data_IF_227320262477
#
_entry.id   IF_227320262477
#
_cell.length_a   1.000
_cell.length_b   1.000
_cell.length_c   1.000
_cell.angle_alpha   90.00
_cell.angle_beta   90.00
_cell.angle_gamma   90.00
#
_symmetry.space_group_name_H-M   'P 1'
#
loop_
_entity.id
_entity.type
_entity.pdbx_description
1 polymer ?
#
# COMPACT_ATOMS: atom_id res chain seq x y z
N UNK A 1 22.58 -0.14 -34.93
CA UNK A 1 23.78 0.14 -34.13
C UNK A 1 25.19 -0.94 -34.13
N UNK A 2 25.99 -0.91 -34.50
CA UNK A 2 27.14 -1.83 -33.87
C UNK A 2 27.54 -2.41 -32.65
N UNK A 3 27.92 -2.96 -32.36
CA UNK A 3 28.28 -3.45 -30.84
C UNK A 3 29.49 -2.45 -30.00
N UNK A 4 29.80 -1.59 -30.82
CA UNK A 4 30.68 -0.29 -29.65
C UNK A 4 29.73 0.51 -29.67
N UNK A 5 28.89 1.02 -30.61
CA UNK A 5 27.84 2.09 -30.44
C UNK A 5 26.69 1.97 -29.34
N UNK A 6 26.27 0.43 -29.41
CA UNK A 6 25.55 -0.49 -28.09
C UNK A 6 25.97 -0.30 -27.27
N UNK A 7 27.28 -0.38 -26.67
CA UNK A 7 28.10 -0.54 -25.67
C UNK A 7 28.16 0.96 -25.26
N UNK A 8 28.29 2.00 -25.75
CA UNK A 8 28.58 3.18 -25.67
C UNK A 8 27.22 3.64 -25.22
N UNK A 9 26.06 3.78 -25.76
CA UNK A 9 24.83 3.50 -25.60
C UNK A 9 24.32 3.36 -24.15
N UNK A 10 24.82 1.63 -23.75
CA UNK A 10 24.41 1.08 -22.84
C UNK A 10 25.34 1.86 -21.66
N UNK A 11 26.75 2.22 -21.63
CA UNK A 11 27.19 3.42 -20.54
C UNK A 11 26.85 4.94 -20.40
N UNK A 12 25.67 5.33 -21.52
CA UNK A 12 25.58 6.51 -21.39
C UNK A 12 24.16 6.55 -20.81
N UNK A 13 23.17 5.26 -20.69
CA UNK A 13 22.02 5.18 -19.92
C UNK A 13 21.21 4.34 -19.34
N UNK A 14 22.89 2.99 -18.48
CA UNK A 14 22.69 2.93 -17.61
C UNK A 14 22.05 4.09 -16.24
N UNK A 15 21.01 3.91 -15.40
CA UNK A 15 21.33 4.39 -14.36
C UNK A 15 21.44 3.24 -13.44
N UNK A 16 22.00 3.85 -12.40
CA UNK A 16 22.41 2.98 -11.07
C UNK A 16 21.81 4.14 -10.00
N UNK A 17 20.90 3.77 -8.99
CA UNK A 17 20.99 4.43 -7.93
C UNK A 17 21.52 3.56 -6.54
N UNK A 18 22.77 4.42 -5.93
CA UNK A 18 23.05 3.59 -4.97
C UNK A 18 22.49 3.14 -3.60
N UNK A 19 21.75 4.08 -3.24
CA UNK A 19 21.17 4.12 -1.75
C UNK A 19 19.68 2.98 -2.49
N UNK A 20 19.62 2.77 -3.44
CA UNK A 20 17.92 1.36 -3.15
C UNK A 20 18.49 0.30 -4.19
N UNK A 21 19.77 -0.01 -4.40
CA UNK A 21 20.90 -0.49 -5.31
C UNK A 21 19.95 -1.19 -6.84
N UNK A 22 19.52 -0.48 -7.05
CA UNK A 22 18.47 -0.05 -8.60
C UNK A 22 19.40 0.10 -9.55
N UNK A 23 20.09 -0.43 -10.57
CA UNK A 23 19.65 -0.93 -11.79
C UNK A 23 18.86 -0.82 -12.79
N UNK A 24 19.04 0.14 -13.57
CA UNK A 24 18.21 0.94 -14.71
C UNK A 24 18.36 0.88 -16.26
N UNK A 25 18.45 -0.06 -17.06
CA UNK A 25 18.95 -0.03 -18.52
C UNK A 25 17.98 0.35 -19.59
N UNK A 26 17.55 1.13 -20.18
CA UNK A 26 17.07 1.92 -21.15
C UNK A 26 17.70 1.73 -22.37
N UNK A 27 18.67 1.15 -22.73
CA UNK A 27 19.63 1.61 -24.04
C UNK A 27 19.38 0.28 -25.22
N UNK A 28 18.37 -0.24 -24.60
CA UNK A 28 17.77 -1.10 -25.48
C UNK A 28 15.92 -0.87 -26.04
N UNK A 29 15.89 0.68 -25.61
CA UNK A 29 14.54 1.02 -25.86
C UNK A 29 14.78 2.40 -27.23
N UNK A 30 14.16 2.17 -28.37
CA UNK A 30 14.56 2.91 -29.33
C UNK A 30 13.67 4.30 -29.17
N UNK A 31 14.85 5.24 -28.69
CA UNK A 31 14.76 6.56 -29.08
C UNK A 31 16.21 7.72 -28.96
N UNK A 32 15.80 8.88 -29.68
CA UNK A 32 16.90 9.19 -30.12
C UNK A 32 16.91 10.95 -29.43
N UNK A 33 17.72 11.22 -29.67
CA UNK A 33 17.99 12.92 -28.78
C UNK A 33 16.70 13.56 -29.54
N UNK A 34 16.27 13.34 -30.86
CA UNK A 34 14.92 14.63 -31.01
C UNK A 34 13.86 14.28 -30.22
N UNK A 35 13.79 12.90 -29.69
CA UNK A 35 12.40 12.59 -29.19
C UNK A 35 13.01 13.06 -28.26
N UNK A 36 13.94 12.72 -27.27
CA UNK A 36 13.90 13.60 -25.76
C UNK A 36 13.72 15.19 -25.64
N UNK A 37 14.35 15.93 -26.54
CA UNK A 37 14.13 17.08 -26.82
C UNK A 37 12.76 17.57 -26.78
N UNK A 38 11.88 16.84 -27.84
CA UNK A 38 10.14 16.63 -28.10
C UNK A 38 9.58 16.49 -26.70
N UNK A 39 10.48 15.93 -25.64
CA UNK A 39 10.05 15.87 -24.09
C UNK A 39 9.95 16.67 -23.08
N UNK A 40 11.32 17.29 -23.21
CA UNK A 40 11.86 18.30 -22.34
C UNK A 40 10.53 19.40 -21.98
N UNK A 41 9.23 19.74 -22.59
CA UNK A 41 8.70 20.80 -22.47
C UNK A 41 7.10 20.05 -21.86
N UNK A 42 7.02 18.93 -22.02
CA UNK A 42 6.00 18.27 -20.82
C UNK A 42 6.61 17.82 -19.79
N UNK A 43 7.62 17.18 -19.63
CA UNK A 43 8.02 16.94 -18.07
C UNK A 43 8.45 18.31 -17.51
N UNK A 44 8.91 19.46 -17.86
CA UNK A 44 8.81 20.75 -17.38
C UNK A 44 7.61 20.82 -16.34
N UNK A 45 6.36 20.41 -17.97
CA UNK A 45 4.97 20.84 -17.26
C UNK A 45 4.30 19.97 -16.24
N UNK A 46 5.15 18.73 -16.49
CA UNK A 46 4.68 17.58 -15.18
C UNK A 46 5.27 17.74 -13.84
N UNK A 47 6.23 18.30 -13.99
CA UNK A 47 7.43 18.76 -12.95
C UNK A 47 6.84 19.75 -12.08
N UNK A 48 5.86 21.13 -12.60
CA UNK A 48 5.59 21.71 -12.09
C UNK A 48 4.10 21.30 -11.68
N UNK A 49 3.58 20.46 -12.53
CA UNK A 49 2.17 19.98 -12.07
C UNK A 49 2.21 18.87 -10.70
N UNK A 50 3.69 18.37 -10.49
CA UNK A 50 3.95 17.04 -9.55
C UNK A 50 4.14 18.40 -8.56
N UNK A 51 4.94 19.58 -8.34
CA UNK A 51 4.84 20.20 -7.56
C UNK A 51 3.37 21.13 -6.70
N UNK A 52 2.51 21.23 -7.95
CA UNK A 52 1.04 21.71 -7.30
C UNK A 52 0.37 20.76 -6.28
N UNK A 53 0.72 19.43 -7.11
CA UNK A 53 0.13 18.33 -6.24
C UNK A 53 0.50 18.41 -4.79
N UNK A 54 2.10 18.46 -4.86
CA UNK A 54 3.00 17.89 -3.35
C UNK A 54 2.36 19.41 -2.51
N UNK A 55 1.77 20.35 -2.98
CA UNK A 55 1.56 21.37 -1.87
C UNK A 55 0.26 21.59 -1.66
N UNK A 56 -0.59 20.20 -2.15
CA UNK A 56 -2.04 20.42 -1.22
C UNK A 56 -2.61 21.24 -2.69
N UNK A 57 -2.57 20.94 -3.65
CA UNK A 57 -3.46 20.95 -4.97
C UNK A 57 -4.31 20.31 -5.43
N UNK A 58 -5.81 20.81 -5.84
CA UNK A 58 -6.73 20.06 -5.86
C UNK A 58 -6.38 19.27 -7.16
N UNK A 59 -6.56 18.15 -6.95
CA UNK A 59 -5.95 16.51 -8.61
C UNK A 59 -7.46 16.65 -9.08
N UNK A 60 -8.57 16.09 -8.62
CA UNK A 60 -9.26 15.87 -8.67
C UNK A 60 -10.95 16.57 -8.97
N UNK A 61 -11.00 17.09 -9.84
CA UNK A 61 -11.80 18.45 -9.97
C UNK A 61 -13.42 17.67 -9.56
N UNK A 62 -13.80 16.57 -10.09
CA UNK A 62 -15.05 16.46 -10.09
C UNK A 62 -15.56 15.49 -8.54
N UNK A 63 -14.01 15.01 -7.42
CA UNK A 63 -14.29 15.11 -6.43
C UNK A 63 -14.04 15.84 -5.74
N UNK A 64 -13.01 17.16 -5.93
CA UNK A 64 -12.76 18.09 -4.91
C UNK A 64 -11.87 17.64 -4.21
N UNK A 65 -10.70 16.33 -4.73
CA UNK A 65 -10.15 16.01 -3.36
C UNK A 65 -8.47 16.11 -3.58
N UNK A 66 -7.65 16.30 -2.62
CA UNK A 66 -6.35 16.12 -3.35
C UNK A 66 -5.83 14.57 -3.30
N UNK A 67 -4.49 14.42 -4.03
CA UNK A 67 -4.29 13.40 -3.77
C UNK A 67 -2.66 13.35 -3.17
N UNK A 68 -2.89 12.46 -2.40
CA UNK A 68 -1.31 13.10 -0.90
C UNK A 68 -0.67 11.53 -0.72
N UNK A 69 -0.83 10.90 -1.68
CA UNK A 69 0.27 9.57 -1.47
C UNK A 69 1.19 8.97 -0.73
N UNK A 70 1.64 10.25 -1.61
CA UNK A 70 3.81 10.78 -1.72
C UNK A 70 4.01 11.38 -0.01
N UNK A 71 2.79 11.98 0.56
CA UNK A 71 3.12 12.36 1.98
C UNK A 71 3.40 10.95 3.14
N UNK A 72 2.45 9.98 2.56
CA UNK A 72 2.48 8.69 3.27
C UNK A 72 4.14 8.36 3.70
N UNK A 73 5.01 8.51 2.83
CA UNK A 73 6.54 7.64 2.85
C UNK A 73 7.10 9.24 3.00
N UNK A 74 6.53 10.66 2.75
CA UNK A 74 7.38 11.85 3.32
C UNK A 74 6.73 12.80 4.17
N UNK A 75 6.10 12.33 5.33
CA UNK A 75 5.18 13.24 5.97
C UNK A 75 5.63 14.67 6.30
N UNK A 76 7.18 14.61 5.96
CA UNK A 76 7.36 16.53 6.69
C UNK A 76 6.94 17.17 5.43
N UNK A 77 6.39 16.68 3.97
CA UNK A 77 6.14 17.65 2.99
C UNK A 77 4.39 17.51 3.14
N UNK A 78 3.64 17.20 4.31
CA UNK A 78 2.75 17.30 4.25
C UNK A 78 2.18 19.32 4.41
N UNK A 79 1.11 19.44 3.43
CA UNK A 79 0.91 20.89 3.44
C UNK A 79 0.69 21.66 4.70
N UNK A 80 0.29 20.58 5.84
CA UNK A 80 -0.41 21.23 7.33
C UNK A 80 0.39 20.13 8.31
N UNK A 81 0.39 21.00 9.20
CA UNK A 81 0.24 19.48 10.52
C UNK A 81 -0.76 18.66 10.79
N UNK A 82 -2.30 19.14 10.28
CA UNK A 82 -3.03 18.14 10.29
C UNK A 82 -3.06 17.07 9.32
N UNK A 83 -2.70 16.91 8.33
CA UNK A 83 -2.34 16.16 7.49
C UNK A 83 -1.05 15.04 7.82
N UNK A 84 0.02 15.64 8.70
CA UNK A 84 1.13 15.48 8.64
C UNK A 84 0.60 14.43 9.96
N UNK A 85 -0.01 14.61 10.49
CA UNK A 85 -0.56 13.78 12.24
C UNK A 85 -1.50 12.88 11.71
N UNK A 86 -2.25 12.88 10.50
CA UNK A 86 -3.16 12.46 9.96
C UNK A 86 -2.20 10.58 9.15
N UNK A 87 -0.76 11.08 9.29
CA UNK A 87 -0.21 10.07 8.54
C UNK A 87 0.73 9.41 9.92
N UNK A 88 1.36 10.46 10.15
CA UNK A 88 2.33 9.87 11.50
C UNK A 88 1.96 9.30 13.02
N UNK A 89 0.48 9.46 13.10
CA UNK A 89 0.19 8.56 14.30
C UNK A 89 -0.92 7.48 13.90
N UNK A 90 -1.33 6.96 12.93
CA UNK A 90 -1.49 5.81 12.34
C UNK A 90 -0.30 4.91 12.05
N UNK A 91 0.48 5.43 11.80
CA UNK A 91 1.67 4.46 11.77
C UNK A 91 2.37 3.94 13.18
N UNK A 92 2.19 5.12 14.11
CA UNK A 92 3.00 5.06 15.05
C UNK A 92 1.94 3.78 15.82
N UNK A 93 0.80 4.03 16.09
CA UNK A 93 -0.41 2.79 16.15
C UNK A 93 -0.24 2.05 15.84
N UNK A 94 -0.21 1.72 14.45
CA UNK A 94 0.26 0.42 13.60
C UNK A 94 1.63 -0.38 14.53
N UNK A 95 2.51 0.29 14.42
CA UNK A 95 3.95 -0.59 15.03
C UNK A 95 3.47 -0.55 16.45
N UNK A 96 2.78 -0.27 17.64
CA UNK A 96 2.04 -0.34 18.79
C UNK A 96 1.11 -1.51 18.97
N UNK A 97 0.81 -1.29 18.08
CA UNK A 97 -0.97 -2.65 17.76
C UNK A 97 -0.27 -3.79 17.42
N UNK A 98 1.22 -4.04 16.47
CA UNK A 98 2.01 -4.92 16.15
C UNK A 98 2.39 -6.03 17.26
N UNK A 99 3.26 -5.07 18.05
CA UNK A 99 4.10 -5.16 19.13
C UNK A 99 3.21 -5.88 19.82
N UNK A 100 2.12 -5.39 20.43
CA UNK A 100 1.21 -6.30 21.03
C UNK A 100 0.36 -7.02 20.54
N UNK A 101 0.66 -7.36 19.59
CA UNK A 101 0.08 -9.02 18.87
C UNK A 101 1.07 -9.83 18.90
N UNK A 102 2.27 -9.46 18.35
CA UNK A 102 3.39 -10.17 18.31
C UNK A 102 3.77 -10.78 19.99
N UNK A 103 3.84 -9.91 20.95
CA UNK A 103 4.07 -10.28 22.33
C UNK A 103 2.81 -11.09 22.82
N UNK A 104 1.72 -10.72 22.15
CA UNK A 104 0.39 -11.97 22.70
C UNK A 104 -0.54 -10.88 24.09
N UNK A 105 -0.02 -9.32 24.13
CA UNK A 105 -0.45 -8.65 25.08
C UNK A 105 -2.11 -8.61 24.27
N UNK A 106 -2.31 -8.19 23.04
CA UNK A 106 -3.58 -8.86 22.33
C UNK A 106 -3.13 -10.13 21.62
N UNK A 107 -4.70 -10.80 22.27
CA UNK A 107 -4.40 -12.11 21.83
C UNK A 107 -5.93 -12.93 21.73
N UNK A 108 -5.74 -13.75 21.32
CA UNK A 108 -7.36 -14.61 20.54
C UNK A 108 -8.31 -14.80 21.96
N UNK A 109 -9.35 -14.60 22.16
CA UNK A 109 -9.83 -15.44 23.33
C UNK A 109 -9.44 -16.90 23.71
N UNK A 110 -9.08 -17.36 25.14
CA UNK A 110 -8.86 -18.54 25.11
C UNK A 110 -7.09 -19.51 24.15
N UNK A 111 -6.64 -18.52 23.90
CA UNK A 111 -5.94 -19.18 22.88
C UNK A 111 -3.90 -17.72 23.74
N UNK A 112 -3.01 -18.27 23.36
CA UNK A 112 -1.64 -17.34 23.62
C UNK A 112 -1.69 -16.09 23.08
N UNK A 113 -1.73 -16.22 21.45
CA UNK A 113 -1.54 -15.61 20.20
C UNK A 113 -1.90 -16.08 19.13
N UNK A 114 -2.26 -14.69 18.27
CA UNK A 114 -2.63 -14.95 16.90
C UNK A 114 -1.01 -15.73 16.14
N UNK A 115 -1.74 -16.40 15.20
CA UNK A 115 -0.83 -17.12 14.44
C UNK A 115 -1.02 -16.98 12.68
N UNK A 116 -2.65 -16.66 12.38
CA UNK A 116 -3.00 -16.03 11.00
C UNK A 116 -3.15 -14.76 10.47
N UNK A 117 -3.78 -14.29 9.50
CA UNK A 117 -4.06 -12.93 9.56
C UNK A 117 -5.04 -13.30 8.03
N UNK A 118 -6.28 -12.91 8.32
CA UNK A 118 -6.99 -12.67 7.13
C UNK A 118 -7.70 -11.15 6.24
N UNK A 119 -6.69 -11.02 5.83
CA UNK A 119 -7.09 -9.82 4.66
C UNK A 119 -8.67 -10.17 4.09
N UNK A 120 -9.49 -9.00 3.81
CA UNK A 120 -11.16 -9.02 3.46
C UNK A 120 -11.41 -7.77 3.16
N UNK A 121 -11.27 -7.63 1.79
CA UNK A 121 -11.43 -6.47 0.81
C UNK A 121 -10.71 -6.54 -0.17
N UNK A 122 -11.29 -5.89 -1.67
CA UNK A 122 -11.40 -5.77 -2.84
C UNK A 122 -9.87 -4.97 -3.39
N UNK A 123 -9.81 -5.17 -4.62
CA UNK A 123 -9.00 -4.20 -5.69
C UNK A 123 -7.39 -3.57 -4.30
N UNK A 124 -7.67 -2.24 -5.00
CA UNK A 124 -6.57 -1.71 -4.19
C UNK A 124 -6.96 -2.31 -2.46
N UNK A 125 -7.78 -2.35 -1.97
CA UNK A 125 -7.59 -2.85 -0.46
C UNK A 125 -6.53 -4.46 -0.37
N UNK A 126 -6.49 -5.00 -1.19
CA UNK A 126 -5.91 -6.43 -1.30
C UNK A 126 -4.78 -6.97 -2.11
N UNK A 127 -5.04 -6.08 -3.24
CA UNK A 127 -3.65 -6.27 -4.23
C UNK A 127 -2.25 -6.21 -4.18
N UNK A 128 -2.45 -4.82 -3.33
CA UNK A 128 -1.24 -4.36 -2.70
C UNK A 128 -0.33 -5.00 -1.58
N UNK A 129 -1.41 -5.29 -0.36
CA UNK A 129 -0.66 -6.23 0.66
C UNK A 129 -0.62 -7.61 -0.38
N UNK A 130 -1.07 -8.21 -0.97
CA UNK A 130 -0.89 -9.43 -1.85
C UNK A 130 0.32 -9.55 -2.20
N UNK A 131 0.62 -8.52 -3.11
CA UNK A 131 1.59 -8.26 -3.81
C UNK A 131 3.19 -8.03 -2.60
N UNK A 132 2.66 -7.06 -1.69
CA UNK A 132 4.11 -7.11 -0.40
C UNK A 132 3.96 -8.48 0.49
N UNK A 133 2.82 -8.63 0.38
CA UNK A 133 3.02 -10.29 1.09
C UNK A 133 3.95 -11.78 0.25
N UNK A 134 3.56 -11.74 -0.63
CA UNK A 134 4.00 -12.87 -1.57
C UNK A 134 5.55 -12.36 -1.94
N UNK A 135 6.05 -10.68 -1.93
CA UNK A 135 7.45 -10.54 -2.35
C UNK A 135 8.37 -10.71 -1.01
N UNK A 136 8.07 -9.75 -0.32
CA UNK A 136 8.89 -9.07 1.05
C UNK A 136 8.89 -10.24 1.96
N UNK A 137 7.67 -11.05 2.37
CA UNK A 137 7.49 -11.81 3.43
C UNK A 137 8.62 -12.86 3.87
N UNK A 138 9.07 -12.51 5.24
CA UNK A 138 10.16 -13.77 5.41
C UNK A 138 9.88 -15.24 4.97
N UNK A 139 10.96 -15.71 4.86
CA UNK A 139 10.05 -17.48 5.17
C UNK A 139 10.00 -18.12 5.92
N UNK A 140 9.67 -17.51 7.13
CA UNK A 140 8.87 -17.99 8.68
C UNK A 140 7.98 -17.10 9.14
N UNK A 141 7.12 -15.96 8.71
CA UNK A 141 6.33 -14.68 8.70
C UNK A 141 5.98 -14.97 10.12
N UNK A 142 5.69 -14.18 11.18
CA UNK A 142 5.42 -13.90 12.56
C UNK A 142 4.04 -14.68 12.72
N UNK A 143 2.97 -13.65 11.45
CA UNK A 143 1.70 -14.35 11.18
C UNK A 143 1.79 -14.63 9.93
N UNK A 144 1.03 -15.87 9.61
CA UNK A 144 0.65 -16.39 8.16
C UNK A 144 -0.67 -15.27 7.34
N UNK A 145 -0.62 -15.24 6.16
CA UNK A 145 -1.47 -14.35 5.53
C UNK A 145 -2.27 -15.01 4.65
N UNK A 146 -3.79 -14.36 4.46
CA UNK A 146 -4.54 -15.05 3.52
C UNK A 146 -5.51 -14.13 2.99
N UNK A 147 -6.11 -14.41 1.96
CA UNK A 147 -7.38 -13.26 1.39
C UNK A 147 -8.31 -13.40 1.02
N UNK A 148 -9.57 -12.68 0.91
CA UNK A 148 -10.82 -13.01 0.37
C UNK A 148 -10.77 -11.46 -0.10
N UNK A 149 -10.96 -11.34 -1.28
CA UNK A 149 -11.03 -10.15 -1.95
C UNK A 149 -11.85 -10.51 -3.73
N UNK A 150 -12.78 -11.45 -3.61
CA UNK A 150 -13.65 -12.09 -4.38
C UNK A 150 -14.80 -12.42 -3.79
N UNK A 151 -16.30 -12.13 -4.47
CA UNK A 151 -17.72 -12.32 -3.71
C UNK A 151 -18.07 -13.84 -4.48
N UNK A 152 -16.93 -14.83 -5.05
CA UNK A 152 -17.26 -16.32 -5.20
C UNK A 152 -17.76 -17.03 -3.36
N UNK A 153 -18.85 -17.66 -3.00
CA UNK A 153 -19.39 -18.21 -1.92
C UNK A 153 -17.92 -19.07 -2.10
N UNK A 154 -17.66 -20.09 -3.13
CA UNK A 154 -16.86 -21.69 -2.97
C UNK A 154 -15.38 -20.83 -2.53
N UNK A 155 -14.82 -20.20 -3.48
CA UNK A 155 -13.78 -19.35 -2.90
C UNK A 155 -13.63 -19.02 -1.10
N UNK A 156 -14.13 -18.18 -1.00
CA UNK A 156 -14.29 -17.87 0.29
C UNK A 156 -14.64 -19.14 1.48
N UNK A 157 -15.36 -19.70 1.08
CA UNK A 157 -15.69 -21.34 1.99
C UNK A 157 -14.36 -22.16 1.69
N UNK A 158 -13.82 -22.27 0.85
CA UNK A 158 -12.08 -23.21 0.47
C UNK A 158 -11.67 -22.27 1.56
N UNK A 159 -11.28 -20.62 1.51
CA UNK A 159 -10.18 -19.70 2.28
C UNK A 159 -10.75 -20.59 3.75
N UNK A 160 -11.80 -19.99 3.79
CA UNK A 160 -11.94 -20.62 5.81
C UNK A 160 -11.94 -21.53 5.96
N UNK A 161 -11.75 -22.80 5.54
CA UNK A 161 -11.58 -24.08 6.07
C UNK A 161 -10.30 -24.68 6.02
N UNK A 162 -9.52 -23.67 5.76
CA UNK A 162 -7.80 -23.92 5.60
C UNK A 162 -7.70 -23.16 6.98
N UNK A 163 -8.06 -21.88 7.35
CA UNK A 163 -7.64 -21.18 8.53
C UNK A 163 -7.70 -21.63 9.77
N UNK A 164 -6.99 -21.57 10.83
CA UNK A 164 -7.58 -21.89 11.95
C UNK A 164 -8.32 -20.76 12.67
N UNK A 165 -9.27 -20.32 12.37
CA UNK A 165 -9.91 -19.54 13.19
C UNK A 165 -10.03 -18.69 14.28
N UNK A 166 -9.86 -19.40 15.08
CA UNK A 166 -9.61 -19.55 16.96
C UNK A 166 -8.18 -18.73 16.97
N UNK A 167 -7.05 -18.63 16.06
CA UNK A 167 -6.24 -18.02 16.09
C UNK A 167 -5.94 -16.76 14.80
N UNK A 168 -7.10 -17.00 14.49
CA UNK A 168 -6.60 -15.85 13.27
C UNK A 168 -7.55 -14.72 13.80
N UNK A 169 -6.58 -13.07 13.09
CA UNK A 169 -6.69 -11.98 13.05
C UNK A 169 -7.14 -11.61 11.34
N UNK A 170 -8.98 -10.77 11.88
CA UNK A 170 -9.03 -10.74 10.60
C UNK A 170 -9.40 -9.06 10.26
N UNK A 171 -8.09 -8.33 9.34
CA UNK A 171 -8.30 -7.52 8.81
C UNK A 171 -9.79 -7.00 7.68
N UNK A 172 -10.30 -5.69 8.06
CA UNK A 172 -11.40 -5.94 7.37
C UNK A 172 -11.02 -4.08 6.53
N UNK A 173 -10.97 -4.13 5.57
CA UNK A 173 -10.39 -3.11 4.47
C UNK A 173 -11.47 -2.41 3.71
N UNK A 174 -12.18 -1.67 3.72
CA UNK A 174 -12.79 -0.39 2.47
C UNK A 174 -12.92 0.67 3.07
N UNK A 175 -12.82 1.60 2.23
CA UNK A 175 -12.92 3.14 2.74
C UNK A 175 -14.31 3.55 2.81
N UNK A 176 -15.17 3.10 2.24
CA UNK A 176 -16.43 3.88 2.18
C UNK A 176 -17.51 2.85 3.38
N UNK A 177 -16.72 1.97 3.53
CA UNK A 177 -17.61 1.12 4.31
C UNK A 177 -18.63 -0.16 3.54
N UNK A 178 -19.50 0.99 2.09
CA UNK A 178 -20.06 -0.10 1.76
C UNK A 178 -20.02 -0.63 0.22
N UNK A 179 -18.68 -1.02 0.43
CA UNK A 179 -18.35 -1.58 -0.59
C UNK A 179 -18.73 -3.06 -0.89
N UNK A 180 -19.86 -3.49 -1.88
CA UNK A 180 -20.17 -4.48 -1.29
C UNK A 180 -19.44 -6.07 -1.24
N UNK A 181 -18.54 -6.02 -2.26
CA UNK A 181 -17.43 -7.41 -2.32
C UNK A 181 -17.11 -7.59 -0.62
N UNK A 182 -16.51 -6.59 0.08
CA UNK A 182 -15.64 -6.54 1.35
C UNK A 182 -16.64 -6.76 2.42
N UNK A 183 -18.06 -6.44 2.12
CA UNK A 183 -19.35 -6.30 2.90
C UNK A 183 -19.24 -7.37 3.26
N UNK A 184 -19.80 -8.05 2.08
CA UNK A 184 -20.44 -9.66 1.75
C UNK A 184 -19.35 -10.63 2.10
N UNK A 185 -17.83 -10.67 2.31
CA UNK A 185 -16.50 -10.94 2.51
C UNK A 185 -16.82 -11.03 3.88
N UNK A 186 -17.06 -9.61 5.24
CA UNK A 186 -17.04 -9.45 6.37
C UNK A 186 -18.39 -10.58 6.75
N UNK A 187 -19.14 -10.42 6.13
CA UNK A 187 -20.73 -10.82 6.58
C UNK A 187 -20.13 -11.95 6.91
N UNK A 188 -19.74 -13.12 5.42
CA UNK A 188 -19.60 -14.24 5.50
C UNK A 188 -18.50 -15.16 6.62
N UNK A 189 -17.49 -13.84 6.54
CA UNK A 189 -16.24 -14.03 8.02
C UNK A 189 -16.64 -14.06 9.36
N UNK A 190 -17.56 -13.68 9.38
CA UNK A 190 -18.03 -13.06 10.75
C UNK A 190 -19.24 -14.44 11.18
N UNK A 191 -19.78 -14.72 9.93
CA UNK A 191 -20.68 -16.13 10.15
C UNK A 191 -20.00 -17.59 10.02
N UNK A 192 -18.59 -17.75 9.45
CA UNK A 192 -17.72 -18.78 10.12
C UNK A 192 -17.51 -18.68 11.51
N UNK A 193 -16.81 -17.49 11.88
CA UNK A 193 -16.68 -17.33 13.48
C UNK A 193 -17.89 -17.63 14.53
N UNK A 194 -18.96 -17.50 14.17
CA UNK A 194 -20.09 -17.36 14.78
C UNK A 194 -20.83 -18.62 15.38
N UNK A 195 -20.38 -19.46 13.58
CA UNK A 195 -20.73 -21.13 13.60
C UNK A 195 -19.73 -22.01 14.81
N UNK A 196 -18.42 -21.52 15.11
CA UNK A 196 -17.76 -22.10 15.87
C UNK A 196 -17.63 -21.13 17.47
N UNK A 197 -18.82 -20.67 17.93
CA UNK A 197 -18.70 -20.06 18.62
C UNK A 197 -17.81 -18.59 19.54
N UNK A 198 -16.92 -18.43 18.09
CA UNK A 198 -16.01 -16.94 18.24
C UNK A 198 -16.51 -15.69 18.20
N UNK A 199 -15.88 -14.84 19.22
CA UNK A 199 -16.76 -13.48 19.68
C UNK A 199 -15.79 -12.93 18.16
N UNK A 200 -16.66 -12.26 17.38
CA UNK A 200 -15.80 -12.03 15.81
C UNK A 200 -15.23 -10.58 16.00
N UNK A 201 -15.56 -9.87 16.66
CA UNK A 201 -14.93 -8.32 17.14
C UNK A 201 -13.60 -8.84 18.04
N UNK A 202 -13.43 -9.82 19.07
CA UNK A 202 -12.34 -9.78 19.42
C UNK A 202 -11.46 -10.52 18.64
N UNK A 203 -11.76 -10.75 17.22
CA UNK A 203 -10.85 -11.18 16.16
C UNK A 203 -10.36 -10.42 14.92
N UNK A 204 -10.88 -9.38 15.09
CA UNK A 204 -11.14 -8.17 13.63
C UNK A 204 -10.66 -6.81 14.16
N UNK A 205 -10.22 -6.18 13.07
CA UNK A 205 -9.95 -4.65 13.17
C UNK A 205 -10.49 -3.99 11.72
N UNK A 206 -10.58 -2.68 11.62
CA UNK A 206 -10.89 -1.98 10.70
C UNK A 206 -9.95 -1.32 10.18
N UNK A 207 -9.99 -1.34 8.87
CA UNK A 207 -8.91 -0.47 7.67
C UNK A 207 -9.78 0.85 7.28
N UNK A 208 -10.27 1.97 7.45
CA UNK A 208 -11.63 2.78 6.83
C UNK A 208 -11.84 4.04 6.76
N UNK A 209 -12.09 4.58 6.67
CA UNK A 209 -12.66 6.12 6.33
C UNK A 209 -13.27 6.43 7.87
N UNK A 210 -12.80 7.64 8.95
CA UNK A 210 -13.63 7.55 10.06
C UNK A 210 -15.08 8.31 9.50
N UNK A 211 -16.05 8.00 10.39
CA UNK A 211 -17.51 8.01 9.86
C UNK A 211 -17.92 7.36 8.84
N UNK A 212 -17.28 6.34 8.25
CA UNK A 212 -17.95 5.73 7.49
C UNK A 212 -19.03 4.48 8.12
N UNK A 213 -19.51 3.38 7.11
CA UNK A 213 -20.57 2.63 7.44
C UNK A 213 -19.48 1.35 8.46
N UNK A 214 -18.32 0.93 7.78
CA UNK A 214 -17.30 0.02 8.36
C UNK A 214 -17.22 0.61 9.82
N UNK A 215 -17.04 2.03 9.75
CA UNK A 215 -16.12 2.57 11.37
C UNK A 215 -17.01 2.56 12.30
N UNK A 216 -18.39 2.44 11.95
CA UNK A 216 -19.66 2.89 12.70
C UNK A 216 -19.41 1.28 13.18
N UNK A 217 -19.57 0.25 12.08
CA UNK A 217 -19.43 -1.19 12.53
C UNK A 217 -18.84 -1.68 13.53
N UNK A 218 -17.39 -1.44 13.44
CA UNK A 218 -15.95 -1.92 13.49
C UNK A 218 -15.90 -1.02 15.06
N UNK A 219 -17.24 -0.13 16.20
CA UNK A 219 -16.91 0.06 17.46
C UNK A 219 -16.56 -0.66 18.54
N UNK A 220 -16.84 -2.06 18.75
CA UNK A 220 -16.64 -3.18 19.18
C UNK A 220 -15.32 -4.00 19.00
N UNK A 221 -14.56 -3.84 17.91
CA UNK A 221 -13.63 -4.36 17.13
C UNK A 221 -12.46 -4.01 18.18
N UNK A 222 -11.30 -4.98 17.84
CA UNK A 222 -10.44 -4.10 18.78
C UNK A 222 -9.74 -2.93 18.67
N UNK A 223 -9.09 -3.01 17.31
CA UNK A 223 -9.17 -1.43 16.89
C UNK A 223 -9.33 -1.02 15.56
N UNK A 224 -9.82 0.29 14.68
CA UNK A 224 -9.43 0.72 13.79
C UNK A 224 -8.60 1.81 13.45
N UNK A 225 -8.07 1.45 12.19
CA UNK A 225 -7.09 1.98 11.37
C UNK A 225 -7.66 3.29 10.42
N UNK A 226 -7.18 4.31 10.44
CA UNK A 226 -8.28 5.27 9.87
C UNK A 226 -7.36 5.36 8.26
N UNK A 227 -8.46 5.42 7.26
CA UNK A 227 -7.93 5.34 5.92
C UNK A 227 -8.18 6.96 5.18
N UNK A 228 -7.60 7.64 4.46
CA UNK A 228 -7.87 8.72 4.28
C UNK A 228 -8.28 9.53 3.37
N UNK A 229 -9.04 10.13 2.79
CA UNK A 229 -10.11 10.19 1.98
C UNK A 229 -9.34 11.08 0.83
N UNK A 230 -8.00 11.68 0.90
CA UNK A 230 -6.91 12.16 -0.18
C UNK A 230 -6.10 10.53 -0.51
N UNK A 231 -6.01 9.85 -0.13
CA UNK A 231 -5.66 8.74 -0.39
C UNK A 231 -6.84 7.45 -1.24
N UNK A 232 -5.81 7.25 -2.43
CA UNK A 232 -6.35 6.57 -3.43
C UNK A 232 -6.66 5.04 -3.23
N UNK A 233 -7.32 3.97 -3.66
CA UNK A 233 -7.43 2.80 -3.63
C UNK A 233 -6.03 2.34 -4.10
N UNK A 234 -5.66 2.51 -4.96
CA UNK A 234 -4.78 1.83 -6.21
C UNK A 234 -3.18 2.82 -5.58
N UNK A 235 -3.15 3.14 -4.77
CA UNK A 235 -2.28 4.03 -3.73
C UNK A 235 -2.15 4.00 -2.50
N UNK A 236 -2.99 3.24 -2.14
CA UNK A 236 -3.20 3.06 -0.20
C UNK A 236 -2.15 2.08 0.05
N UNK A 237 -1.47 1.28 -0.69
CA UNK A 237 -0.04 0.54 -0.31
C UNK A 237 0.79 0.43 1.03
N UNK A 238 1.17 2.07 1.16
CA UNK A 238 2.19 2.88 2.23
C UNK A 238 0.92 3.20 3.53
N UNK A 239 -0.29 3.41 3.01
CA UNK A 239 -1.00 3.04 4.37
C UNK A 239 -1.60 2.32 5.01
N UNK A 240 -2.18 2.44 6.08
CA UNK A 240 -2.74 1.65 6.79
C UNK A 240 -3.47 0.46 6.17
N UNK A 241 -3.87 0.08 5.20
CA UNK A 241 -4.27 -1.01 4.29
C UNK A 241 -3.35 -2.06 3.89
N UNK A 242 -1.77 -1.38 3.51
CA UNK A 242 -0.19 -2.55 3.17
C UNK A 242 0.34 -2.09 4.46
N UNK A 243 0.67 -1.50 5.78
CA UNK A 243 1.65 -1.70 6.02
C UNK A 243 0.86 -2.53 7.42
N UNK A 244 0.19 -2.18 8.29
CA UNK A 244 -0.51 -3.22 8.95
C UNK A 244 -0.16 -4.45 8.85
N UNK A 245 -0.96 -5.24 7.42
CA UNK A 245 -0.65 -6.94 7.27
C UNK A 245 0.65 -7.07 7.23
N UNK A 246 1.52 -5.99 6.62
CA UNK A 246 3.06 -6.12 5.91
C UNK A 246 4.07 -6.13 7.40
N UNK A 247 3.58 -5.58 8.39
CA UNK A 247 4.32 -5.44 9.79
C UNK A 247 3.64 -6.29 10.72
N UNK A 248 2.29 -6.98 10.49
CA UNK A 248 2.05 -8.08 11.19
C UNK A 248 2.62 -9.69 10.80
N UNK A 249 3.02 -9.42 9.33
CA UNK A 249 3.70 -10.45 9.17
C UNK A 249 5.59 -10.68 9.52
N UNK A 250 6.06 -9.21 9.94
CA UNK A 250 7.06 -9.43 10.67
C UNK A 250 7.82 -8.09 9.30
N UNK A 251 7.84 -8.03 8.46
CA UNK A 251 8.33 -6.90 7.65
C UNK A 251 8.02 -5.49 7.95
N UNK A 252 9.82 -4.96 7.96
CA UNK A 252 9.80 -3.76 8.33
C UNK A 252 9.54 -2.80 7.27
N UNK A 253 8.40 -1.94 7.58
CA UNK A 253 7.07 -0.88 7.39
C UNK A 253 8.30 0.51 7.05
N UNK A 254 9.04 0.76 8.44
CA UNK A 254 10.07 1.61 8.36
C UNK A 254 10.59 2.20 6.84
N UNK A 255 11.55 0.57 6.60
CA UNK A 255 12.44 0.52 5.13
C UNK A 255 11.30 0.74 4.25
N UNK A 256 10.67 -0.27 4.22
CA UNK A 256 9.12 -0.01 3.13
C UNK A 256 9.25 1.30 3.10
N UNK A 257 8.64 2.34 3.94
CA UNK A 257 8.57 4.10 3.48
C UNK A 257 9.39 4.42 3.12
N UNK A 258 10.90 4.06 3.58
CA UNK A 258 12.31 4.79 3.51
C UNK A 258 12.67 4.41 2.19
N UNK A 259 12.49 3.55 1.15
CA UNK A 259 12.87 2.78 0.08
C UNK A 259 11.90 3.62 -1.21
N UNK A 260 10.74 3.75 -0.48
CA UNK A 260 9.53 4.21 -1.20
C UNK A 260 10.30 6.05 -1.73
N UNK A 261 10.36 6.70 -0.46
CA UNK A 261 11.11 8.25 -0.57
C UNK A 261 11.95 8.65 -1.10
N UNK A 262 13.04 6.84 -1.43
CA UNK A 262 14.18 7.34 -1.65
C UNK A 262 14.03 7.48 -3.17
N UNK A 263 12.90 6.46 -4.01
CA UNK A 263 12.85 6.47 -5.24
C UNK A 263 11.86 7.56 -5.99
N UNK A 264 11.14 7.87 -4.62
CA UNK A 264 10.00 9.45 -4.38
C UNK A 264 11.36 10.31 -4.68
N UNK A 265 12.10 10.64 -4.57
CA UNK A 265 13.45 11.54 -4.01
C UNK A 265 13.89 11.48 -5.89
N UNK A 266 14.34 10.08 -6.26
CA UNK A 266 14.85 9.86 -7.53
C UNK A 266 14.20 10.59 -8.64
N UNK A 267 13.36 9.92 -8.21
CA UNK A 267 12.11 10.41 -10.02
C UNK A 267 11.72 12.06 -9.87
N UNK A 268 12.38 12.99 -9.28
CA UNK A 268 12.27 14.59 -8.91
C UNK A 268 13.21 15.45 -9.34
N UNK A 269 14.17 14.25 -10.13
CA UNK A 269 15.47 15.28 -10.59
C UNK A 269 15.12 15.64 -12.06
N UNK A 270 14.99 16.91 -12.10
CA UNK A 270 14.82 17.70 -13.58
C UNK A 270 15.52 17.32 -14.72
N UNK A 271 16.74 16.67 -14.16
CA UNK A 271 17.71 16.46 -15.55
C UNK A 271 17.42 15.42 -16.23
N UNK A 272 16.58 15.43 -17.37
CA UNK A 272 15.97 13.87 -18.07
C UNK A 272 17.04 13.10 -18.00
N UNK A 273 18.42 12.84 -18.45
CA UNK A 273 19.20 11.25 -18.24
C UNK A 273 19.68 11.32 -16.99
N UNK A 274 19.20 11.74 -15.98
CA UNK A 274 19.70 11.35 -14.78
C UNK A 274 17.91 10.95 -13.93
N UNK A 275 16.81 11.36 -14.27
CA UNK A 275 15.68 11.48 -13.96
C UNK A 275 15.03 9.89 -14.28
N UNK A 276 14.79 8.35 -13.26
CA UNK A 276 14.54 6.83 -13.51
C UNK A 276 13.30 7.25 -13.92
N UNK A 277 11.99 8.42 -14.14
CA UNK A 277 10.64 8.37 -14.65
C UNK A 277 10.72 8.64 -15.81
N UNK A 278 12.04 8.86 -16.85
CA UNK A 278 11.70 10.05 -17.95
C UNK A 278 11.60 8.30 -19.08
N UNK A 279 12.65 8.28 -19.04
CA UNK A 279 12.66 6.47 -20.05
C UNK A 279 11.66 5.31 -19.84
N UNK A 280 11.35 5.21 -18.91
CA UNK A 280 10.30 4.53 -18.53
C UNK A 280 8.77 4.85 -18.70
N UNK A 281 8.55 5.95 -18.69
CA UNK A 281 7.43 6.59 -18.78
C UNK A 281 6.78 6.56 -20.12
N UNK A 282 8.29 7.11 -20.64
CA UNK A 282 7.55 7.47 -22.17
C UNK A 282 7.68 6.56 -22.96
N UNK A 283 8.20 5.44 -22.82
CA UNK A 283 7.86 4.41 -23.40
C UNK A 283 6.64 3.80 -23.23
N UNK A 284 5.71 3.93 -22.59
CA UNK A 284 4.34 3.51 -21.89
C UNK A 284 3.55 4.43 -23.00
N UNK A 285 3.73 5.39 -23.24
CA UNK A 285 2.56 6.51 -23.73
C UNK A 285 3.00 7.09 -25.32
N UNK A 286 3.22 5.78 -26.00
CA UNK A 286 4.10 5.42 -27.38
C UNK A 286 2.86 4.68 -28.07
#
# INVERSE_FOLDING_TARGET
MDNLQLWQRYQDWLYYHPNLELYLDVSRIPFDEAFLKGLEAKFERAFQDMAALERGAIANPDEQRMVGHYWLRAPELAPNQELRDEITEPIAQIKEFVKKIHSGAIKPPNRSKFTHILCVGIGGSALGPQFVGSALSPDFPALEIAFIDNTDPKGIDRTLAHLPLATTLVIVTSKSGGTPEARNGMLEVRNAYEKQDLDFPQHAVAVTMPGSQLDKHAQDWLTRFPMQDWVGGRTSELSAVGLLPAALQGIDIDEMLAGAKEMDIATRVHNLKKNLSVPTGSSLVS
#
